data_IF_812658372233
#
_entry.id   IF_812658372233
#
_cell.length_a   1.000
_cell.length_b   1.000
_cell.length_c   1.000
_cell.angle_alpha   90.00
_cell.angle_beta   90.00
_cell.angle_gamma   90.00
#
_symmetry.space_group_name_H-M   'P 1'
#
loop_
_entity.id
_entity.type
_entity.pdbx_description
1 polymer ?
#
# COMPACT_ATOMS: atom_id res chain seq x y z
N UNK A 1 10.73 43.87 -40.99
CA UNK A 1 9.66 43.76 -39.87
C UNK A 1 9.23 42.52 -39.58
N UNK A 2 9.67 42.18 -38.34
CA UNK A 2 8.45 41.25 -37.31
C UNK A 2 8.24 40.04 -38.19
N UNK A 3 9.11 39.18 -37.87
CA UNK A 3 9.28 37.88 -36.93
C UNK A 3 7.40 37.44 -36.37
N UNK A 4 7.04 36.67 -37.03
CA UNK A 4 5.96 36.04 -36.34
C UNK A 4 6.45 34.77 -35.16
N UNK A 5 6.70 35.03 -34.15
CA UNK A 5 6.88 34.15 -33.58
C UNK A 5 5.50 33.00 -32.98
N UNK A 6 5.04 31.88 -33.37
CA UNK A 6 4.14 31.29 -33.38
C UNK A 6 4.21 30.53 -31.77
N UNK A 7 3.56 31.49 -30.59
CA UNK A 7 4.03 31.07 -29.25
C UNK A 7 3.29 29.73 -28.99
N UNK A 8 3.81 29.30 -28.23
CA UNK A 8 3.18 27.78 -27.17
C UNK A 8 1.74 26.74 -28.53
N UNK A 9 2.67 25.76 -28.09
CA UNK A 9 2.37 24.14 -27.90
C UNK A 9 1.87 23.87 -26.51
N UNK A 10 1.12 23.55 -26.31
CA UNK A 10 0.12 22.46 -25.06
C UNK A 10 1.59 22.63 -24.27
N UNK A 11 1.06 22.61 -22.89
CA UNK A 11 1.62 22.15 -21.61
C UNK A 11 0.25 21.63 -20.66
N UNK A 12 -0.37 20.33 -20.74
CA UNK A 12 -1.43 20.49 -20.02
C UNK A 12 -0.75 19.30 -18.90
N UNK A 13 0.37 19.72 -18.34
CA UNK A 13 1.36 18.87 -17.49
C UNK A 13 2.11 19.16 -16.43
N UNK A 14 1.12 20.27 -15.55
CA UNK A 14 1.58 20.63 -14.35
C UNK A 14 0.96 20.52 -13.04
N UNK A 15 -0.20 19.49 -13.33
CA UNK A 15 -0.98 19.01 -12.40
C UNK A 15 -0.46 18.35 -11.38
N UNK A 16 0.87 17.64 -11.05
CA UNK A 16 1.35 17.14 -10.09
C UNK A 16 2.07 17.99 -9.43
N UNK A 17 2.81 18.41 -9.66
CA UNK A 17 3.74 19.84 -9.10
C UNK A 17 3.45 20.53 -8.06
N UNK A 18 2.26 21.28 -8.77
CA UNK A 18 1.15 22.08 -7.90
C UNK A 18 0.83 21.66 -6.67
N UNK A 19 0.64 19.95 -7.08
CA UNK A 19 -0.19 19.88 -5.53
C UNK A 19 0.55 19.63 -4.16
N UNK A 20 2.00 19.42 -4.82
CA UNK A 20 2.57 18.92 -3.91
C UNK A 20 3.25 20.41 -3.20
N UNK A 21 3.49 21.21 -3.79
CA UNK A 21 3.94 22.22 -2.82
C UNK A 21 3.02 22.70 -2.20
N UNK A 22 1.56 22.41 -2.42
CA UNK A 22 0.65 23.21 -1.76
C UNK A 22 0.23 22.22 0.03
N UNK A 23 0.46 21.02 -0.59
CA UNK A 23 -0.07 20.07 0.49
C UNK A 23 1.54 20.08 1.63
N UNK A 24 2.78 20.72 1.18
CA UNK A 24 3.79 20.93 2.10
C UNK A 24 3.70 22.58 2.62
N UNK A 25 3.18 23.48 2.18
CA UNK A 25 2.25 24.81 2.71
C UNK A 25 1.17 24.36 3.73
N UNK A 26 0.44 23.63 3.51
CA UNK A 26 -0.76 22.81 4.22
C UNK A 26 -0.42 22.17 5.55
N UNK A 27 0.82 21.72 5.36
CA UNK A 27 2.00 20.57 6.35
C UNK A 27 1.56 19.30 6.41
N UNK A 28 1.38 19.02 5.54
CA UNK A 28 1.19 17.62 5.07
C UNK A 28 2.68 17.43 3.97
N UNK A 29 3.28 15.79 4.31
CA UNK A 29 3.89 15.14 3.61
C UNK A 29 4.06 15.13 2.38
N UNK A 30 4.53 15.28 1.06
CA UNK A 30 4.45 14.58 -0.42
C UNK A 30 4.44 13.21 -0.34
N UNK A 31 4.25 12.27 0.55
CA UNK A 31 4.35 10.77 0.45
C UNK A 31 3.41 10.18 1.37
N UNK A 32 2.27 11.15 1.76
CA UNK A 32 1.40 11.13 2.80
C UNK A 32 0.33 9.90 2.18
N UNK A 33 0.41 8.69 3.01
CA UNK A 33 -0.56 7.64 2.42
C UNK A 33 -2.25 7.97 3.04
N UNK A 34 -3.46 7.98 2.41
CA UNK A 34 -5.12 7.88 2.79
C UNK A 34 -5.59 7.15 4.05
N UNK A 35 -4.64 6.48 4.53
CA UNK A 35 -5.14 5.78 5.26
C UNK A 35 -4.48 6.51 6.77
N UNK A 36 -3.67 7.06 6.51
CA UNK A 36 -3.35 7.76 7.62
C UNK A 36 -4.28 9.24 8.03
N UNK A 37 -4.76 9.54 6.89
CA UNK A 37 -6.11 10.69 6.90
C UNK A 37 -7.28 9.89 7.42
N UNK A 38 -7.87 8.80 6.98
CA UNK A 38 -8.92 7.76 7.69
C UNK A 38 -8.96 7.90 9.11
N UNK A 39 -7.53 7.45 9.54
CA UNK A 39 -7.21 7.49 11.21
C UNK A 39 -7.11 9.01 11.92
N UNK A 40 -7.02 9.84 11.27
CA UNK A 40 -7.09 11.32 11.43
C UNK A 40 -8.42 11.39 12.07
N UNK A 41 -9.59 10.63 11.09
CA UNK A 41 -10.87 11.59 11.71
C UNK A 41 -11.32 10.98 12.58
N UNK A 42 -11.16 9.87 12.93
CA UNK A 42 -11.13 9.70 14.52
C UNK A 42 -10.95 10.11 15.77
N UNK A 43 -10.08 11.03 15.60
CA UNK A 43 -9.40 12.25 16.50
C UNK A 43 -9.79 13.47 16.31
N UNK A 44 -9.95 13.95 14.57
CA UNK A 44 -11.13 15.45 14.77
C UNK A 44 -12.28 15.99 14.35
N UNK A 45 -12.59 14.01 13.69
CA UNK A 45 -14.13 14.08 13.44
C UNK A 45 -14.12 14.33 11.90
N UNK A 46 -14.79 13.01 10.87
CA UNK A 46 -14.87 13.07 9.76
C UNK A 46 -15.32 13.96 8.82
N UNK A 47 -15.81 15.47 9.53
CA UNK A 47 -16.54 16.59 8.87
C UNK A 47 -15.27 17.63 9.11
N UNK A 48 -13.99 17.19 9.80
CA UNK A 48 -13.19 18.32 9.59
C UNK A 48 -12.52 18.67 8.51
N UNK A 49 -12.34 20.33 8.46
CA UNK A 49 -11.26 20.88 7.43
C UNK A 49 -9.97 20.12 7.28
N UNK A 50 -9.47 19.74 8.49
CA UNK A 50 -8.23 19.33 8.25
C UNK A 50 -8.55 18.01 7.56
N UNK A 51 -9.07 17.25 7.92
CA UNK A 51 -9.61 15.59 7.41
C UNK A 51 -9.73 15.62 5.42
N UNK A 52 -10.91 17.10 5.49
CA UNK A 52 -10.72 17.19 3.77
C UNK A 52 -9.50 17.56 3.25
N UNK A 53 -8.73 18.27 3.98
CA UNK A 53 -7.01 18.56 3.56
C UNK A 53 -6.30 17.66 3.06
N UNK A 54 -6.46 17.07 4.62
CA UNK A 54 -5.47 15.64 4.53
C UNK A 54 -5.71 14.90 3.20
N UNK A 55 -7.15 14.83 2.61
CA UNK A 55 -7.84 13.64 1.59
C UNK A 55 -6.99 14.59 0.53
N UNK A 56 -6.95 14.95 0.35
CA UNK A 56 -6.77 16.44 -0.76
C UNK A 56 -5.14 15.64 -1.56
N UNK A 57 -4.30 16.00 -0.19
CA UNK A 57 -3.19 15.20 -0.43
C UNK A 57 -2.65 14.06 -0.16
N UNK A 58 -3.53 13.38 -0.15
CA UNK A 58 -2.94 11.97 0.13
C UNK A 58 -2.81 11.21 -1.13
N UNK A 59 -1.67 10.25 -1.30
CA UNK A 59 -1.92 9.13 -2.10
C UNK A 59 -2.39 8.11 -1.95
N UNK A 60 -3.08 7.48 -2.77
CA UNK A 60 -3.95 6.30 -2.07
C UNK A 60 -2.89 5.12 -1.83
N UNK A 61 -3.29 4.41 -0.82
CA UNK A 61 -2.12 3.49 -0.29
C UNK A 61 -2.43 2.40 -1.54
N UNK A 62 -1.37 1.84 -2.17
CA UNK A 62 -1.42 1.07 -2.45
C UNK A 62 -1.59 -0.67 -1.26
N UNK A 63 -3.39 0.00 -1.35
CA UNK A 63 -3.86 -1.58 -0.34
C UNK A 63 -2.89 -2.51 -0.88
N UNK A 64 -2.47 -3.75 0.16
CA UNK A 64 -2.53 -4.94 -0.14
C UNK A 64 -4.09 -5.39 -0.51
N UNK A 65 -4.31 -4.90 -1.85
CA UNK A 65 -4.99 -6.21 -2.55
C UNK A 65 -3.79 -7.32 -3.22
N UNK A 66 -3.07 -7.08 -1.99
CA UNK A 66 -2.23 -8.82 -1.90
C UNK A 66 -3.62 -9.64 -1.87
N UNK A 67 -3.89 -10.65 -2.49
CA UNK A 67 -4.98 -11.78 -2.81
C UNK A 67 -5.26 -12.17 -1.46
N UNK A 68 -6.31 -11.48 -0.90
CA UNK A 68 -6.82 -12.09 0.47
C UNK A 68 -7.31 -13.40 -0.09
N UNK A 69 -6.40 -14.59 1.04
CA UNK A 69 -6.81 -15.77 0.70
C UNK A 69 -7.81 -15.65 1.93
N UNK A 70 -9.54 -16.54 1.50
CA UNK A 70 -10.28 -16.99 2.12
C UNK A 70 -10.52 -18.31 3.05
N UNK A 71 -9.37 -18.68 2.90
CA UNK A 71 -9.03 -20.16 3.53
C UNK A 71 -7.41 -20.57 3.16
N UNK A 72 -6.69 -21.14 4.50
CA UNK A 72 -5.54 -21.62 4.22
C UNK A 72 -5.40 -23.17 4.38
N UNK A 73 -4.77 -23.82 3.79
CA UNK A 73 -5.17 -25.48 3.99
C UNK A 73 -3.27 -25.79 4.28
N UNK A 74 -3.18 -26.07 5.13
CA UNK A 74 -1.69 -25.88 5.46
C UNK A 74 -1.59 -27.26 5.35
N UNK A 75 -0.61 -27.70 4.31
CA UNK A 75 0.19 -29.07 3.74
C UNK A 75 1.38 -28.88 4.29
N UNK A 76 2.26 -30.22 5.09
CA UNK A 76 3.79 -29.89 5.82
C UNK A 76 4.02 -31.62 4.95
N UNK A 77 5.27 -31.02 4.17
CA UNK A 77 6.10 -31.71 3.35
C UNK A 77 7.36 -31.94 4.14
N UNK A 78 7.54 -33.19 4.61
CA UNK A 78 9.55 -33.51 5.05
C UNK A 78 10.43 -33.96 4.69
N UNK A 79 11.15 -33.29 3.56
CA UNK A 79 12.57 -33.20 3.01
C UNK A 79 13.95 -33.20 3.77
N UNK A 80 14.80 -34.47 3.89
CA UNK A 80 15.69 -34.58 4.44
C UNK A 80 16.90 -33.29 3.61
N UNK A 81 17.20 -32.49 4.79
CA UNK A 81 18.32 -31.46 4.79
C UNK A 81 17.72 -30.12 4.64
N UNK A 82 16.64 -30.11 3.95
CA UNK A 82 15.83 -29.00 3.41
C UNK A 82 15.44 -28.02 4.61
N UNK A 83 15.78 -26.57 4.48
CA UNK A 83 15.34 -25.95 5.59
C UNK A 83 13.87 -25.71 5.43
N UNK A 84 13.26 -25.45 6.74
CA UNK A 84 11.74 -24.88 6.78
C UNK A 84 11.55 -23.72 6.18
N UNK A 85 10.80 -23.80 5.04
CA UNK A 85 10.32 -22.74 4.68
C UNK A 85 8.64 -22.86 4.23
N UNK A 86 7.94 -21.92 4.39
CA UNK A 86 6.49 -21.72 3.55
C UNK A 86 6.29 -20.69 2.36
N UNK A 87 5.47 -21.96 1.95
CA UNK A 87 5.11 -21.31 0.71
C UNK A 87 3.50 -21.07 0.19
N UNK A 88 3.55 -19.80 0.11
CA UNK A 88 2.18 -19.18 -0.03
C UNK A 88 1.63 -19.78 -1.79
N UNK A 89 0.42 -20.74 -1.79
CA UNK A 89 -0.08 -20.64 -3.05
C UNK A 89 -1.18 -20.25 -3.23
N UNK A 90 -1.83 -20.01 -4.69
CA UNK A 90 -3.21 -19.74 -4.98
C UNK A 90 -4.14 -20.77 -5.21
N UNK A 91 -5.65 -20.53 -5.68
CA UNK A 91 -6.59 -21.57 -5.96
C UNK A 91 -6.09 -22.44 -7.23
N UNK A 92 -4.90 -22.12 -7.80
CA UNK A 92 -4.26 -23.54 -8.91
C UNK A 92 -3.21 -23.82 -8.50
N UNK A 93 -2.91 -23.64 -6.88
CA UNK A 93 -1.91 -24.42 -6.53
C UNK A 93 -0.50 -23.75 -7.32
N UNK A 94 -0.17 -22.91 -7.63
CA UNK A 94 0.90 -21.80 -8.22
C UNK A 94 1.45 -21.47 -6.61
N UNK A 95 2.52 -21.29 -6.65
CA UNK A 95 3.73 -20.73 -5.39
C UNK A 95 3.86 -19.01 -6.05
N UNK A 96 2.80 -17.97 -4.76
CA UNK A 96 2.77 -16.87 -5.31
C UNK A 96 3.73 -16.30 -4.16
N UNK A 97 4.46 -16.96 -3.06
CA UNK A 97 5.28 -16.08 -2.31
C UNK A 97 6.35 -17.33 -1.30
N UNK A 98 7.88 -16.90 -1.13
CA UNK A 98 8.28 -18.20 -0.39
C UNK A 98 9.09 -17.60 0.48
N UNK A 99 8.32 -17.94 1.52
CA UNK A 99 9.53 -17.53 2.81
C UNK A 99 10.26 -18.10 3.68
N UNK A 100 11.29 -18.04 3.98
CA UNK A 100 12.08 -18.69 5.55
C UNK A 100 11.87 -18.61 6.95
N UNK A 101 11.55 -19.84 7.34
CA UNK A 101 10.94 -19.34 8.90
C UNK A 101 11.68 -20.32 9.86
N UNK A 102 13.32 -20.55 9.51
CA UNK A 102 13.91 -21.84 10.33
C UNK A 102 14.26 -20.83 11.77
N UNK A 103 14.13 -19.84 11.77
CA UNK A 103 14.34 -19.21 12.96
C UNK A 103 12.93 -18.33 13.55
N UNK A 104 12.08 -18.73 12.94
CA UNK A 104 10.94 -17.75 13.71
C UNK A 104 10.05 -19.11 14.74
N UNK A 105 9.58 -17.96 15.66
CA UNK A 105 8.72 -18.61 16.66
C UNK A 105 7.28 -18.93 16.38
N UNK A 106 6.17 -19.56 17.40
CA UNK A 106 5.24 -20.01 16.32
C UNK A 106 4.27 -18.50 16.66
N UNK A 107 4.76 -17.55 17.27
CA UNK A 107 4.26 -16.02 17.17
C UNK A 107 4.71 -15.90 15.78
N UNK A 108 5.39 -15.68 15.73
CA UNK A 108 5.61 -14.85 14.29
C UNK A 108 5.13 -15.67 13.31
N UNK A 109 4.81 -17.08 13.30
CA UNK A 109 4.20 -17.30 12.01
C UNK A 109 3.11 -17.32 12.42
N UNK A 110 2.38 -17.10 13.63
CA UNK A 110 0.76 -16.93 13.70
C UNK A 110 0.29 -15.48 13.29
N UNK A 111 1.64 -14.27 13.69
CA UNK A 111 1.07 -12.66 12.98
C UNK A 111 1.59 -13.00 11.62
N UNK A 112 2.50 -13.60 10.85
CA UNK A 112 2.42 -13.85 9.20
C UNK A 112 1.07 -14.23 8.57
N UNK A 113 0.80 -15.19 9.29
CA UNK A 113 -0.07 -16.02 8.37
C UNK A 113 -1.69 -14.76 9.16
N UNK A 114 -1.58 -13.95 9.85
CA UNK A 114 -2.78 -13.73 10.66
C UNK A 114 -3.11 -12.36 9.35
N UNK A 115 -1.83 -11.55 8.69
CA UNK A 115 -1.72 -10.99 8.13
C UNK A 115 -2.15 -10.82 6.81
N UNK A 116 -1.75 -12.14 6.37
CA UNK A 116 -1.83 -12.29 4.97
C UNK A 116 -3.14 -13.44 5.09
N UNK A 117 -3.96 -13.76 5.82
CA UNK A 117 -5.41 -14.52 5.55
C UNK A 117 -5.80 -13.48 6.19
N UNK A 118 -6.85 -12.51 5.56
CA UNK A 118 -8.36 -11.89 6.08
C UNK A 118 -9.00 -12.62 6.55
N UNK A 119 -9.31 -12.09 8.48
CA UNK A 119 -10.20 -12.44 8.98
C UNK A 119 -11.70 -12.25 8.06
N UNK A 120 -12.16 -13.49 7.51
CA UNK A 120 -13.52 -13.04 7.55
C UNK A 120 -14.28 -12.88 8.91
#
# INVERSE_FOLDING_TARGET
MRVGVGVLLLASALADDANETACRALGFAPSLLCSSCTKLSEFVGAGDALFHECRGCCTEDFSNAGIVYSRAVLDVTYTQGAPPNLFMQDVSGATLDEVSIANWKVEHIEEYLSEKLDSA
#
